data_IF_908597033434
#
_entry.id   IF_908597033434
#
_cell.length_a   1.000
_cell.length_b   1.000
_cell.length_c   1.000
_cell.angle_alpha   90.00
_cell.angle_beta   90.00
_cell.angle_gamma   90.00
#
_symmetry.space_group_name_H-M   'P 1'
#
loop_
_entity.id
_entity.type
_entity.pdbx_description
1 polymer ?
#
# COMPACT_ATOMS: atom_id res chain seq x y z
N UNK A 1 49.81 35.28 -52.58
CA UNK A 1 48.33 34.76 -52.12
C UNK A 1 48.68 33.16 -51.51
N UNK A 2 49.07 32.72 -50.04
CA UNK A 2 49.30 31.68 -50.21
C UNK A 2 47.72 30.66 -49.68
N UNK A 3 47.60 29.69 -51.31
CA UNK A 3 46.57 28.93 -50.70
C UNK A 3 46.08 27.91 -50.09
N UNK A 4 45.12 28.71 -49.00
CA UNK A 4 44.06 28.07 -48.43
C UNK A 4 43.77 26.94 -48.42
N UNK A 5 44.38 25.69 -48.58
CA UNK A 5 43.66 23.68 -48.77
C UNK A 5 43.04 24.05 -47.80
N UNK A 6 41.79 24.04 -47.59
CA UNK A 6 40.76 23.17 -47.14
C UNK A 6 41.22 21.65 -46.36
N UNK A 7 41.74 21.04 -47.57
CA UNK A 7 42.11 19.67 -47.52
C UNK A 7 42.99 19.16 -46.35
N UNK A 8 43.78 20.65 -45.54
CA UNK A 8 44.68 20.27 -44.46
C UNK A 8 44.13 20.41 -43.00
N UNK A 9 42.65 21.15 -43.42
CA UNK A 9 42.01 20.98 -41.87
C UNK A 9 41.09 20.02 -41.71
N UNK A 10 41.68 19.00 -41.51
CA UNK A 10 40.43 17.78 -41.79
C UNK A 10 41.36 16.87 -40.57
N UNK A 11 40.10 16.70 -39.43
CA UNK A 11 40.31 15.68 -38.40
C UNK A 11 40.56 13.83 -39.09
N UNK A 12 41.26 13.50 -38.73
CA UNK A 12 41.84 12.20 -38.87
C UNK A 12 41.36 11.42 -38.07
N UNK A 13 40.65 10.51 -38.08
CA UNK A 13 40.14 9.16 -36.83
C UNK A 13 41.51 8.15 -37.00
N UNK A 14 42.10 8.01 -36.15
CA UNK A 14 43.18 6.81 -36.32
C UNK A 14 43.01 5.21 -35.30
N UNK A 15 41.46 5.64 -34.95
CA UNK A 15 41.23 4.09 -33.70
C UNK A 15 41.50 4.11 -32.69
N UNK A 16 41.75 3.34 -31.63
CA UNK A 16 42.07 3.47 -30.39
C UNK A 16 43.49 3.85 -30.51
N UNK A 17 44.16 4.73 -29.04
CA UNK A 17 45.46 5.12 -29.08
C UNK A 17 46.57 3.88 -28.80
N UNK A 18 47.78 3.97 -28.94
CA UNK A 18 48.97 2.72 -29.71
C UNK A 18 50.26 3.63 -28.93
N UNK A 19 50.64 3.19 -28.57
CA UNK A 19 52.33 3.08 -28.15
C UNK A 19 53.40 3.16 -28.96
N UNK A 20 54.22 3.58 -29.40
CA UNK A 20 55.35 3.79 -30.35
C UNK A 20 54.43 4.27 -31.67
N UNK A 21 53.72 5.16 -32.06
CA UNK A 21 53.20 5.62 -32.97
C UNK A 21 53.44 6.76 -32.98
N UNK A 22 53.73 7.52 -34.42
CA UNK A 22 53.31 8.47 -34.61
C UNK A 22 52.05 9.64 -34.86
N UNK A 23 51.94 10.39 -34.15
CA UNK A 23 50.88 11.01 -33.81
C UNK A 23 51.02 12.63 -34.64
N UNK A 24 49.89 13.16 -35.89
CA UNK A 24 50.16 14.31 -36.26
C UNK A 24 49.19 15.50 -35.67
N UNK A 25 49.34 16.59 -35.57
CA UNK A 25 48.13 17.62 -35.08
C UNK A 25 46.86 16.85 -36.34
N UNK A 26 45.63 17.03 -35.05
CA UNK A 26 44.38 17.40 -35.95
C UNK A 26 44.61 14.96 -36.09
N UNK A 27 45.14 14.77 -35.81
CA UNK A 27 44.76 12.98 -35.58
C UNK A 27 43.93 13.14 -34.63
N UNK A 28 42.95 12.15 -34.70
CA UNK A 28 41.59 11.82 -33.66
C UNK A 28 42.46 10.15 -33.19
N UNK A 29 42.21 10.36 -31.78
CA UNK A 29 42.23 8.58 -31.44
C UNK A 29 41.32 8.43 -30.26
N UNK A 30 41.02 7.31 -29.89
CA UNK A 30 39.67 6.65 -28.74
C UNK A 30 40.97 6.33 -27.61
N UNK A 31 40.63 6.55 -26.31
CA UNK A 31 41.33 5.90 -25.03
C UNK A 31 40.46 6.11 -24.16
N UNK A 32 40.08 4.96 -23.82
CA UNK A 32 39.16 4.70 -22.77
C UNK A 32 37.61 4.84 -23.65
N UNK A 33 36.81 5.30 -22.99
CA UNK A 33 35.16 6.53 -22.96
C UNK A 33 35.67 7.14 -24.06
N UNK A 34 36.68 8.07 -24.05
CA UNK A 34 36.98 9.40 -24.46
C UNK A 34 37.30 9.38 -25.80
N UNK A 35 37.49 10.29 -26.25
CA UNK A 35 38.25 10.60 -27.53
C UNK A 35 39.18 11.80 -27.87
N UNK A 36 40.17 11.91 -27.96
CA UNK A 36 41.20 13.10 -28.13
C UNK A 36 41.39 13.82 -29.43
N UNK A 37 41.75 14.57 -29.41
CA UNK A 37 42.89 15.17 -30.96
C UNK A 37 44.19 15.55 -30.20
N UNK A 38 45.37 15.28 -31.03
CA UNK A 38 46.34 15.41 -30.96
C UNK A 38 46.89 16.61 -31.58
N UNK A 39 47.27 18.11 -30.50
CA UNK A 39 47.71 18.75 -30.39
C UNK A 39 48.95 19.32 -31.14
N UNK A 40 50.13 18.60 -31.07
CA UNK A 40 51.72 18.57 -31.06
C UNK A 40 52.13 17.46 -31.97
N UNK A 41 52.53 17.36 -32.70
CA UNK A 41 53.56 16.50 -33.42
C UNK A 41 54.21 15.39 -32.15
N UNK A 42 54.02 14.33 -31.84
CA UNK A 42 55.18 13.02 -31.09
C UNK A 42 54.96 12.20 -31.40
N UNK A 43 55.81 11.06 -31.21
CA UNK A 43 55.47 9.62 -31.23
C UNK A 43 55.28 9.18 -29.41
N UNK A 44 53.71 8.56 -29.99
CA UNK A 44 53.32 8.43 -28.39
C UNK A 44 54.59 7.18 -27.28
N UNK A 45 53.82 7.97 -26.29
CA UNK A 45 54.75 6.81 -25.45
C UNK A 45 54.44 5.46 -24.66
N UNK A 46 54.53 5.06 -23.42
CA UNK A 46 54.33 3.41 -23.13
C UNK A 46 52.95 3.89 -22.64
N UNK A 47 52.85 5.26 -21.84
CA UNK A 47 51.38 5.48 -21.25
C UNK A 47 50.55 6.59 -21.54
N UNK A 48 49.14 6.32 -21.93
CA UNK A 48 48.66 7.33 -22.94
C UNK A 48 48.61 8.53 -22.01
N UNK A 49 48.53 8.52 -20.45
CA UNK A 49 48.58 10.08 -19.50
C UNK A 49 49.86 10.21 -19.49
N UNK A 50 51.06 9.79 -19.97
CA UNK A 50 52.10 10.56 -20.40
C UNK A 50 52.32 11.48 -21.25
N UNK A 51 51.46 10.93 -22.17
CA UNK A 51 51.65 11.92 -23.77
C UNK A 51 50.03 13.01 -23.39
N UNK A 52 49.18 12.71 -22.28
CA UNK A 52 48.14 13.96 -22.09
C UNK A 52 48.31 14.69 -20.70
N UNK A 53 48.98 14.29 -19.75
CA UNK A 53 49.21 14.92 -18.51
C UNK A 53 50.53 15.94 -18.47
N UNK A 54 51.29 14.86 -18.25
CA UNK A 54 52.57 15.53 -18.51
C UNK A 54 53.30 16.53 -19.24
N UNK A 55 53.09 15.68 -20.92
CA UNK A 55 53.37 16.98 -22.16
C UNK A 55 52.26 17.19 -22.74
N UNK A 56 51.14 17.24 -22.69
CA UNK A 56 50.06 18.00 -23.67
C UNK A 56 50.60 17.85 -24.87
N UNK A 57 50.19 16.90 -24.81
CA UNK A 57 50.16 16.52 -26.47
C UNK A 57 48.90 16.09 -27.42
N UNK A 58 47.81 15.90 -26.09
CA UNK A 58 46.85 15.66 -26.36
C UNK A 58 45.56 16.60 -25.67
N UNK A 59 44.47 17.15 -26.73
CA UNK A 59 42.93 17.50 -26.00
C UNK A 59 42.19 16.86 -26.43
N UNK A 60 41.11 16.64 -25.29
CA UNK A 60 39.99 16.29 -25.38
C UNK A 60 38.89 16.71 -26.43
N UNK A 61 38.78 15.81 -27.18
CA UNK A 61 37.90 15.94 -28.16
C UNK A 61 36.34 15.64 -28.24
N UNK A 62 35.86 14.49 -27.25
CA UNK A 62 34.78 14.41 -27.23
C UNK A 62 34.52 12.92 -25.77
N UNK A 63 34.09 13.70 -24.48
CA UNK A 63 33.84 12.96 -23.83
C UNK A 63 32.62 11.85 -23.72
N UNK A 64 32.63 10.51 -23.36
CA UNK A 64 32.12 9.35 -23.06
C UNK A 64 32.30 8.54 -22.10
N UNK A 65 31.78 7.37 -21.54
CA UNK A 65 32.00 6.51 -20.68
C UNK A 65 32.59 5.25 -21.30
N UNK A 66 33.01 4.61 -20.67
CA UNK A 66 33.54 3.25 -20.57
C UNK A 66 33.10 2.09 -20.19
N UNK A 67 31.99 1.04 -20.65
CA UNK A 67 31.05 0.36 -19.63
C UNK A 67 31.73 -1.01 -19.71
N UNK A 68 32.58 -1.83 -19.32
CA UNK A 68 33.10 -3.04 -19.83
C UNK A 68 31.79 -4.24 -19.51
N UNK A 69 31.33 -4.20 -20.12
CA UNK A 69 30.14 -5.68 -20.44
C UNK A 69 30.75 -7.04 -19.77
N UNK A 70 31.96 -7.20 -20.08
CA UNK A 70 32.40 -8.55 -19.24
C UNK A 70 32.67 -8.13 -18.17
N UNK A 71 33.49 -7.57 -17.36
CA UNK A 71 33.17 -7.49 -16.13
C UNK A 71 33.31 -5.80 -15.27
N UNK A 72 31.41 -5.61 -14.78
CA UNK A 72 31.30 -4.06 -13.99
C UNK A 72 32.28 -4.17 -13.26
N UNK A 73 32.67 -5.10 -11.82
CA UNK A 73 32.62 -4.76 -10.77
C UNK A 73 33.76 -3.91 -10.77
N UNK A 74 34.25 -3.39 -9.53
CA UNK A 74 35.69 -2.55 -9.09
C UNK A 74 36.46 -3.82 -9.00
N UNK A 75 37.80 -3.54 -9.16
CA UNK A 75 38.53 -4.35 -8.84
C UNK A 75 40.02 -3.35 -8.01
N UNK A 76 40.54 -4.18 -7.34
CA UNK A 76 41.80 -4.00 -6.95
C UNK A 76 42.72 -3.91 -7.91
N UNK A 77 43.93 -2.96 -7.82
CA UNK A 77 45.26 -3.11 -8.78
C UNK A 77 44.96 -3.04 -10.45
N UNK A 78 43.85 -2.53 -10.61
CA UNK A 78 43.28 -2.20 -11.61
C UNK A 78 43.62 -0.95 -12.82
N UNK A 79 44.16 -0.88 -13.30
CA UNK A 79 44.46 0.86 -14.46
C UNK A 79 43.14 0.96 -14.64
N UNK A 80 42.47 2.35 -13.94
CA UNK A 80 41.44 2.50 -14.49
C UNK A 80 41.36 4.17 -15.15
N UNK A 81 40.71 4.37 -16.25
CA UNK A 81 41.04 5.66 -17.30
C UNK A 81 40.25 6.70 -16.73
N UNK A 82 40.03 7.97 -17.33
CA UNK A 82 39.09 8.51 -16.90
C UNK A 82 37.68 8.35 -17.37
N UNK A 83 36.20 8.03 -17.04
CA UNK A 83 35.25 7.99 -17.55
C UNK A 83 34.58 6.41 -17.60
N UNK A 84 35.81 5.46 -17.07
CA UNK A 84 35.62 3.76 -16.86
C UNK A 84 34.51 4.10 -15.81
N UNK A 85 33.49 3.00 -16.37
CA UNK A 85 32.61 2.76 -15.39
C UNK A 85 32.89 1.62 -14.63
N UNK A 86 31.95 1.57 -13.16
CA UNK A 86 32.72 0.46 -12.05
C UNK A 86 31.10 0.00 -11.19
N UNK A 87 30.80 -0.97 -11.32
CA UNK A 87 30.10 -0.82 -9.58
C UNK A 87 30.33 -1.76 -8.77
N UNK A 88 30.33 -0.91 -7.74
CA UNK A 88 30.64 -0.92 -6.48
C UNK A 88 28.95 -1.26 -5.85
N UNK A 89 28.93 -2.46 -4.84
CA UNK A 89 27.55 -2.66 -4.44
C UNK A 89 26.37 -2.59 -5.37
N UNK A 90 25.27 -1.68 -5.50
CA UNK A 90 24.11 -1.91 -6.08
C UNK A 90 24.34 -0.80 -6.86
N UNK A 91 25.42 0.41 -6.68
CA UNK A 91 25.80 1.14 -7.30
C UNK A 91 26.45 1.23 -8.78
N UNK A 92 26.81 2.26 -10.02
CA UNK A 92 27.44 2.37 -10.63
C UNK A 92 28.25 3.70 -10.24
N UNK A 93 29.87 3.60 -10.61
CA UNK A 93 30.07 4.93 -10.88
C UNK A 93 31.21 5.07 -12.26
N UNK A 94 31.31 6.33 -12.01
CA UNK A 94 32.31 6.91 -13.37
C UNK A 94 33.29 6.85 -12.26
N UNK A 95 34.60 6.75 -13.34
CA UNK A 95 36.08 6.98 -12.71
C UNK A 95 36.27 8.46 -12.87
N UNK A 96 36.82 9.32 -12.23
CA UNK A 96 36.97 11.08 -11.89
C UNK A 96 38.12 11.28 -12.07
N UNK A 97 39.40 10.37 -11.88
CA UNK A 97 40.55 10.98 -11.87
C UNK A 97 41.54 9.09 -12.12
N UNK A 98 41.83 9.22 -13.08
CA UNK A 98 42.88 8.30 -13.96
C UNK A 98 43.60 7.23 -12.64
N UNK A 99 43.93 6.26 -12.51
CA UNK A 99 45.04 5.96 -11.51
C UNK A 99 44.74 4.23 -11.49
N UNK A 100 46.14 3.63 -10.67
CA UNK A 100 45.87 2.33 -10.73
C UNK A 100 45.11 1.91 -9.13
N UNK A 101 44.19 1.46 -9.76
CA UNK A 101 43.26 1.16 -7.94
C UNK A 101 44.07 0.56 -6.98
N UNK A 102 44.20 0.71 -5.65
CA UNK A 102 44.44 0.18 -4.43
C UNK A 102 43.89 -0.88 -3.93
N UNK A 103 44.33 -1.32 -3.10
CA UNK A 103 43.86 -2.74 -2.43
C UNK A 103 41.68 -2.76 -1.95
N UNK A 104 41.87 -1.28 -1.44
CA UNK A 104 40.72 -0.95 -0.61
C UNK A 104 40.09 0.02 -1.29
N UNK A 105 38.48 -0.11 -1.51
CA UNK A 105 37.38 0.47 -2.27
C UNK A 105 37.70 2.39 -1.61
N UNK A 106 37.60 1.72 -0.42
CA UNK A 106 37.82 3.21 0.51
C UNK A 106 38.34 4.32 0.24
N UNK A 107 40.00 4.04 -0.15
CA UNK A 107 40.91 4.71 -0.47
C UNK A 107 41.01 5.30 -1.95
N UNK A 108 40.01 4.21 -2.58
CA UNK A 108 39.72 5.03 -4.25
C UNK A 108 38.58 5.71 -4.14
N UNK A 109 37.45 5.49 -3.27
CA UNK A 109 35.96 5.85 -3.43
C UNK A 109 36.02 7.73 -4.46
N UNK A 110 37.10 8.48 -3.37
CA UNK A 110 36.94 9.71 -3.76
C UNK A 110 37.52 10.02 -5.30
N UNK A 111 37.93 8.79 -6.43
CA UNK A 111 38.35 9.42 -7.65
C UNK A 111 37.29 8.18 -8.53
N UNK A 112 36.10 8.09 -8.09
CA UNK A 112 34.90 7.72 -8.50
C UNK A 112 33.52 8.68 -8.45
N UNK A 113 33.21 9.27 -9.18
CA UNK A 113 31.36 9.26 -9.02
C UNK A 113 30.19 9.07 -9.14
N UNK A 114 29.52 8.75 -8.71
CA UNK A 114 27.99 8.32 -8.54
C UNK A 114 27.84 8.65 -9.99
N UNK A 115 27.44 7.46 -10.51
CA UNK A 115 26.70 7.63 -12.24
C UNK A 115 25.41 7.40 -12.42
N UNK A 116 25.25 6.18 -11.82
CA UNK A 116 23.93 5.47 -11.55
C UNK A 116 23.40 5.16 -9.89
N UNK A 117 22.71 5.26 -9.33
CA UNK A 117 22.16 4.75 -7.97
C UNK A 117 21.31 3.67 -8.28
N UNK A 118 22.13 2.31 -8.07
CA UNK A 118 21.39 1.40 -8.20
C UNK A 118 20.68 0.98 -6.66
N UNK A 119 19.10 0.38 -6.48
CA UNK A 119 18.59 -0.68 -5.50
C UNK A 119 19.23 -1.56 -4.82
N UNK A 120 19.19 -1.54 -3.84
CA UNK A 120 20.07 -2.68 -2.87
C UNK A 120 18.88 -3.28 -2.39
N UNK A 121 18.56 -4.46 -2.14
CA UNK A 121 17.45 -5.17 -1.29
C UNK A 121 18.22 -5.98 0.00
N UNK A 122 17.92 -4.87 1.10
CA UNK A 122 18.02 -5.60 2.37
C UNK A 122 16.88 -6.37 3.00
N UNK A 123 16.93 -6.69 4.43
CA UNK A 123 15.93 -7.47 4.66
C UNK A 123 15.18 -6.48 5.65
N UNK A 124 14.10 -6.86 6.58
CA UNK A 124 13.83 -5.73 7.37
C UNK A 124 14.55 -5.10 8.03
N UNK A 125 14.07 -3.57 8.06
CA UNK A 125 14.78 -2.61 8.77
C UNK A 125 15.66 -2.96 10.14
N UNK A 126 17.07 -2.50 11.02
CA UNK A 126 17.51 -3.17 11.92
C UNK A 126 18.33 -2.06 12.14
N UNK A 127 18.28 -1.07 13.52
CA UNK A 127 18.64 -0.41 13.83
C UNK A 127 20.16 -0.36 14.17
N UNK A 128 20.93 -0.77 14.49
CA UNK A 128 22.54 -1.34 14.15
C UNK A 128 22.81 -1.41 12.81
N UNK A 129 22.39 -1.88 11.84
CA UNK A 129 22.86 -1.92 10.14
C UNK A 129 23.11 -0.71 9.93
N UNK A 130 24.07 -0.43 9.04
CA UNK A 130 24.45 1.17 8.25
C UNK A 130 23.75 0.70 7.36
N UNK A 131 22.84 1.51 6.68
CA UNK A 131 22.51 1.46 5.19
C UNK A 131 23.20 2.97 4.37
N UNK A 132 22.99 2.32 3.11
CA UNK A 132 23.89 3.52 2.45
C UNK A 132 22.98 3.78 1.04
N UNK A 133 23.02 4.94 0.45
CA UNK A 133 22.25 5.99 -0.51
C UNK A 133 21.71 4.57 -1.54
N UNK A 134 20.43 4.27 -1.44
CA UNK A 134 19.60 2.99 -2.02
C UNK A 134 19.43 2.17 -1.72
N UNK A 135 19.94 1.79 -0.38
CA UNK A 135 19.67 0.76 -0.07
C UNK A 135 17.94 0.24 0.55
N UNK A 136 17.20 -0.74 0.38
CA UNK A 136 15.79 -0.94 -0.04
C UNK A 136 15.75 -2.10 1.24
N UNK A 137 14.82 -1.35 2.40
CA UNK A 137 14.36 -2.36 3.80
C UNK A 137 12.94 -2.38 3.70
N UNK A 138 12.64 -3.43 4.31
CA UNK A 138 11.25 -4.01 4.76
C UNK A 138 10.81 -2.74 6.43
N UNK A 139 9.79 -2.05 6.62
CA UNK A 139 9.52 -1.49 7.86
C UNK A 139 8.16 -1.85 7.66
N UNK A 140 7.45 -2.52 9.04
CA UNK A 140 6.24 -2.69 9.31
C UNK A 140 5.53 -3.69 7.73
N UNK A 141 4.50 -2.98 7.10
CA UNK A 141 4.16 -3.12 5.91
C UNK A 141 4.82 -2.62 4.56
N UNK A 142 5.36 -1.84 4.40
CA UNK A 142 6.10 -0.76 3.54
C UNK A 142 7.34 -1.50 3.69
N UNK A 143 7.91 -0.90 2.50
CA UNK A 143 9.10 -0.45 1.60
C UNK A 143 9.88 0.38 1.56
N UNK A 144 10.80 0.78 2.12
CA UNK A 144 11.86 2.09 2.26
C UNK A 144 13.07 2.52 1.19
N UNK A 145 13.44 3.26 1.04
CA UNK A 145 14.53 3.52 0.16
C UNK A 145 15.41 4.69 1.09
N UNK A 146 16.74 4.29 1.43
CA UNK A 146 17.57 5.24 1.91
C UNK A 146 18.08 6.32 0.65
N UNK A 147 18.09 7.61 1.33
CA UNK A 147 17.98 8.98 0.45
C UNK A 147 19.94 8.83 0.95
N UNK A 148 20.16 8.36 1.69
CA UNK A 148 21.69 8.83 2.19
C UNK A 148 22.15 7.70 2.92
N UNK A 149 23.30 7.57 3.67
CA UNK A 149 23.80 6.96 3.96
C UNK A 149 23.58 7.25 5.72
N UNK A 150 22.95 6.39 6.34
CA UNK A 150 22.13 6.27 7.93
C UNK A 150 22.32 5.01 8.70
N UNK A 151 22.21 5.17 9.97
CA UNK A 151 22.31 4.33 10.88
C UNK A 151 21.18 4.60 12.09
N UNK A 152 20.98 3.69 12.26
CA UNK A 152 19.47 4.26 13.97
C UNK A 152 18.35 5.17 13.42
N UNK A 153 18.54 5.56 12.34
CA UNK A 153 17.08 6.05 11.89
C UNK A 153 16.25 5.80 11.51
N UNK A 154 14.60 5.53 11.96
CA UNK A 154 14.12 4.78 11.60
C UNK A 154 13.29 4.85 9.66
N UNK A 155 12.80 4.09 9.37
CA UNK A 155 12.66 4.37 8.10
C UNK A 155 11.28 5.49 7.46
N UNK A 156 10.56 5.59 8.29
CA UNK A 156 9.48 6.20 8.66
C UNK A 156 9.82 8.05 8.84
N UNK A 157 11.24 8.19 8.92
CA UNK A 157 11.91 9.46 8.92
C UNK A 157 12.19 9.79 7.44
N UNK A 158 11.66 10.87 7.01
CA UNK A 158 12.10 11.37 5.73
C UNK A 158 12.79 12.27 5.14
N UNK A 159 13.43 12.32 5.91
CA UNK A 159 15.10 13.37 5.63
C UNK A 159 16.03 12.10 5.36
N UNK A 160 15.72 10.92 5.86
CA UNK A 160 17.28 9.40 5.40
C UNK A 160 15.80 8.56 4.45
N UNK A 161 15.18 8.38 4.46
CA UNK A 161 14.08 7.58 3.75
C UNK A 161 12.95 8.06 2.52
N UNK A 162 12.43 7.56 1.83
CA UNK A 162 11.07 7.96 0.98
C UNK A 162 10.93 6.58 1.01
N UNK A 163 9.40 6.51 0.57
CA UNK A 163 8.83 5.20 0.83
C UNK A 163 8.98 4.64 -0.68
N UNK A 164 9.09 3.46 -1.22
CA UNK A 164 9.52 3.03 -2.23
C UNK A 164 8.22 1.99 -2.55
N UNK A 165 7.27 1.33 -1.57
CA UNK A 165 5.89 0.92 -2.12
C UNK A 165 5.36 0.67 -0.48
N UNK A 166 3.91 0.94 -0.36
CA UNK A 166 2.96 0.63 0.72
C UNK A 166 2.60 -0.84 0.41
N UNK A 167 2.19 -1.28 1.63
CA UNK A 167 1.67 -2.74 1.71
C UNK A 167 0.69 -3.36 2.89
N UNK A 168 0.63 -4.31 3.12
CA UNK A 168 0.30 -4.78 4.13
C UNK A 168 0.90 -6.15 5.16
N UNK A 169 1.12 -5.76 6.30
CA UNK A 169 1.59 -6.91 7.45
C UNK A 169 0.40 -7.08 8.47
N UNK A 170 -0.26 -8.53 8.62
CA UNK A 170 -1.41 -8.64 9.00
C UNK A 170 -0.81 -8.96 10.61
N UNK A 171 -0.95 -8.69 11.68
CA UNK A 171 -0.41 -8.70 12.90
C UNK A 171 -1.67 -9.31 13.90
N UNK A 172 -2.87 -9.91 13.52
CA UNK A 172 -3.45 -10.45 14.37
C UNK A 172 -4.96 -9.11 15.49
N UNK A 173 -5.27 -9.93 16.26
CA UNK A 173 -6.10 -8.96 17.11
C UNK A 173 -5.49 -8.16 17.87
N UNK A 174 -5.50 -6.64 17.58
CA UNK A 174 -5.17 -5.48 18.25
C UNK A 174 -4.86 -5.41 19.75
N UNK A 175 -3.38 -5.25 20.41
CA UNK A 175 -2.95 -5.19 21.73
C UNK A 175 -2.73 -3.93 22.51
N UNK A 176 -2.45 -3.59 23.34
CA UNK A 176 -2.26 -1.78 23.88
C UNK A 176 -0.84 -2.20 23.95
N UNK A 177 -0.37 -3.23 24.20
CA UNK A 177 1.23 -3.02 24.89
C UNK A 177 1.86 -3.24 23.75
N UNK A 178 1.46 -3.61 22.47
CA UNK A 178 2.05 -3.67 21.28
C UNK A 178 2.20 -2.62 20.36
N UNK A 179 3.63 -2.44 19.84
CA UNK A 179 4.36 -1.63 18.80
C UNK A 179 4.01 -1.93 17.52
N UNK A 180 2.55 -0.84 16.62
CA UNK A 180 2.62 -0.74 15.00
C UNK A 180 3.48 -0.05 14.70
N UNK A 181 3.94 -0.61 13.18
CA UNK A 181 4.74 0.05 12.03
C UNK A 181 3.58 0.62 11.25
N UNK A 182 3.91 1.55 10.15
CA UNK A 182 2.67 1.53 9.25
C UNK A 182 2.11 0.57 8.14
N UNK A 183 1.37 0.20 7.59
CA UNK A 183 0.92 -0.73 6.85
C UNK A 183 0.39 -2.45 8.07
N UNK A 184 0.74 -2.02 9.07
CA UNK A 184 0.32 -3.40 10.36
C UNK A 184 -1.45 -3.05 10.09
N UNK A 185 -1.83 -4.39 9.95
CA UNK A 185 -3.09 -5.08 9.91
C UNK A 185 -3.40 -5.23 11.38
N UNK A 186 -4.66 -4.45 11.66
CA UNK A 186 -5.26 -5.30 13.08
C UNK A 186 -6.49 -5.45 12.67
N UNK A 187 -7.09 -6.62 13.60
CA UNK A 187 -8.43 -7.29 13.58
C UNK A 187 -8.82 -6.50 15.05
N UNK A 188 -10.27 -5.53 14.98
CA UNK A 188 -10.35 -5.70 16.33
C UNK A 188 -12.19 -5.62 16.43
N UNK A 189 -12.90 -6.16 17.00
CA UNK A 189 -14.34 -5.98 17.18
C UNK A 189 -14.85 -6.66 16.10
N UNK A 190 -13.85 -7.77 14.95
CA UNK A 190 -14.44 -7.67 14.05
C UNK A 190 -14.05 -7.03 12.62
N UNK A 191 -13.74 -5.28 12.99
CA UNK A 191 -13.35 -4.67 12.06
C UNK A 191 -12.10 -4.79 11.31
N UNK A 192 -11.41 -4.80 10.66
CA UNK A 192 -9.96 -4.47 10.17
C UNK A 192 -9.29 -3.32 9.77
N UNK A 193 -8.27 -2.88 10.55
CA UNK A 193 -7.55 -1.62 10.58
C UNK A 193 -6.21 -1.63 10.16
N UNK A 194 -5.76 -0.54 9.14
CA UNK A 194 -3.95 -0.52 8.80
C UNK A 194 -3.12 0.75 9.90
N UNK A 195 -2.58 0.66 10.35
CA UNK A 195 -1.61 1.52 11.43
C UNK A 195 -1.00 2.35 9.74
N UNK A 196 -1.12 3.94 10.36
CA UNK A 196 -0.93 4.72 9.32
C UNK A 196 0.72 5.00 9.70
N UNK A 197 1.14 5.24 10.87
CA UNK A 197 2.05 5.82 11.38
C UNK A 197 2.80 4.67 12.48
N UNK A 198 3.31 4.59 12.84
CA UNK A 198 4.27 4.44 14.38
C UNK A 198 3.54 4.73 15.41
N UNK A 199 2.77 3.70 16.26
CA UNK A 199 2.04 3.64 17.43
C UNK A 199 2.13 2.57 18.09
N UNK A 200 1.99 2.72 19.21
CA UNK A 200 1.66 2.27 20.64
C UNK A 200 0.50 2.59 21.70
N UNK A 201 -0.21 1.61 22.35
CA UNK A 201 -1.44 1.83 23.44
C UNK A 201 -2.48 2.91 22.27
N UNK A 202 -2.42 3.19 21.34
CA UNK A 202 -3.19 3.86 20.96
C UNK A 202 -4.52 3.16 19.68
N UNK A 203 -5.48 2.81 20.64
CA UNK A 203 -6.90 2.21 19.95
C UNK A 203 -7.32 2.52 18.27
N UNK A 204 -7.34 1.58 17.69
CA UNK A 204 -8.30 1.94 16.31
C UNK A 204 -9.95 2.09 16.40
N UNK A 205 -10.05 1.72 17.30
CA UNK A 205 -11.82 2.47 17.48
C UNK A 205 -11.80 2.77 18.86
N UNK A 206 -12.78 4.14 18.43
CA UNK A 206 -13.68 4.23 19.41
C UNK A 206 -14.90 5.35 18.91
N UNK A 207 -16.06 4.94 19.36
CA UNK A 207 -17.18 5.99 19.52
C UNK A 207 -18.14 5.35 20.39
N UNK A 208 -18.06 6.38 21.37
CA UNK A 208 -18.59 5.92 22.76
C UNK A 208 -19.51 7.11 23.08
N UNK A 209 -20.62 7.47 22.56
CA UNK A 209 -21.42 8.17 23.46
C UNK A 209 -21.91 7.66 24.51
N UNK A 210 -21.83 6.97 25.10
CA UNK A 210 -22.03 6.58 26.53
C UNK A 210 -21.46 7.38 27.69
N UNK A 211 -21.78 8.49 28.69
CA UNK A 211 -20.86 8.85 28.98
C UNK A 211 -20.51 8.37 30.78
N UNK A 212 -21.00 7.14 30.83
CA UNK A 212 -20.61 6.19 31.75
C UNK A 212 -19.61 5.09 31.68
N UNK A 213 -19.60 5.12 30.24
CA UNK A 213 -18.24 4.14 29.62
C UNK A 213 -17.08 4.94 29.52
N UNK A 214 -15.80 3.67 30.16
CA UNK A 214 -14.29 4.24 29.93
C UNK A 214 -13.92 5.02 29.17
N UNK A 215 -14.46 4.36 27.84
CA UNK A 215 -14.23 4.72 26.56
C UNK A 215 -14.85 6.20 25.97
N UNK A 216 -15.68 7.19 27.20
CA UNK A 216 -16.72 7.95 26.33
C UNK A 216 -15.57 8.87 25.54
N UNK A 217 -16.02 9.59 24.53
CA UNK A 217 -15.89 10.68 23.87
C UNK A 217 -14.72 10.43 22.67
N UNK A 218 -14.09 9.20 22.83
CA UNK A 218 -13.22 9.22 21.65
C UNK A 218 -13.83 8.58 20.29
N UNK A 219 -13.62 8.90 18.93
CA UNK A 219 -14.32 9.25 17.83
C UNK A 219 -13.81 8.08 16.86
N UNK A 220 -14.93 7.36 16.33
CA UNK A 220 -15.07 6.33 15.34
C UNK A 220 -14.04 5.87 14.12
N UNK A 221 -12.16 6.38 14.02
CA UNK A 221 -11.32 5.66 13.92
C UNK A 221 -10.14 6.85 14.36
N UNK A 222 -9.62 6.14 15.45
CA UNK A 222 -8.44 7.08 15.63
C UNK A 222 -7.40 7.69 14.30
N UNK A 223 -7.78 8.17 13.44
CA UNK A 223 -7.51 8.51 11.89
C UNK A 223 -6.30 9.01 12.03
N UNK A 224 -5.62 9.63 13.25
CA UNK A 224 -4.36 10.10 13.29
C UNK A 224 -3.20 8.83 13.37
N UNK A 225 -3.44 7.76 13.56
CA UNK A 225 -3.05 6.52 13.81
C UNK A 225 -2.83 5.33 12.86
N UNK A 226 -4.96 5.21 12.89
CA UNK A 226 -5.12 4.24 12.11
C UNK A 226 -6.30 4.23 10.58
N UNK A 227 -6.27 3.64 9.77
CA UNK A 227 -7.54 3.44 8.87
C UNK A 227 -8.23 2.29 8.92
N UNK A 228 -9.51 2.18 9.01
CA UNK A 228 -10.79 1.28 8.27
C UNK A 228 -10.55 0.45 7.35
N UNK A 229 -10.57 -0.46 6.67
CA UNK A 229 -10.01 -1.05 5.40
C UNK A 229 -10.99 -2.08 5.62
N UNK A 230 -11.82 -2.82 6.45
CA UNK A 230 -12.92 -3.31 6.11
C UNK A 230 -13.54 -3.74 7.62
N UNK A 231 -15.22 -3.64 7.10
CA UNK A 231 -16.44 -3.79 8.73
C UNK A 231 -16.22 -5.55 8.27
N UNK A 232 -16.99 -5.99 9.71
CA UNK A 232 -17.39 -7.22 9.89
C UNK A 232 -18.03 -7.42 11.16
N UNK A 233 -17.78 -8.64 11.59
CA UNK A 233 -19.02 -9.01 12.64
C UNK A 233 -18.24 -10.01 13.62
N UNK A 234 -17.95 -9.31 14.96
CA UNK A 234 -17.78 -10.34 16.26
C UNK A 234 -18.98 -10.83 16.90
N UNK A 235 -18.91 -11.96 16.92
CA UNK A 235 -20.84 -12.70 17.73
C UNK A 235 -19.72 -12.59 19.21
N UNK A 236 -20.49 -12.21 20.15
CA UNK A 236 -20.39 -12.43 21.53
C UNK A 236 -21.37 -12.87 22.44
N UNK A 237 -22.53 -13.52 21.66
CA UNK A 237 -23.19 -14.68 22.40
C UNK A 237 -24.67 -13.85 22.61
N UNK A 238 -25.84 -13.96 23.68
CA UNK A 238 -26.51 -13.34 24.02
C UNK A 238 -26.37 -12.03 24.72
N UNK A 239 -27.67 -11.20 25.09
CA UNK A 239 -26.98 -10.02 25.23
C UNK A 239 -27.09 -9.99 26.91
N UNK A 240 -25.88 -9.21 27.26
CA UNK A 240 -25.59 -8.97 28.68
C UNK A 240 -25.73 -8.11 29.14
N UNK A 241 -26.48 -6.70 30.09
CA UNK A 241 -26.38 -5.89 30.67
C UNK A 241 -25.07 -5.20 31.62
N UNK A 242 -24.43 -6.79 31.67
CA UNK A 242 -23.01 -6.06 31.88
C UNK A 242 -22.01 -6.10 31.40
N UNK A 243 -22.09 -6.07 30.15
CA UNK A 243 -20.95 -6.43 28.92
C UNK A 243 -20.62 -4.64 28.12
N UNK A 244 -19.32 -4.60 28.24
CA UNK A 244 -19.21 -3.24 27.22
C UNK A 244 -19.12 -4.35 25.68
N UNK A 245 -19.72 -3.21 25.22
CA UNK A 245 -20.20 -3.71 23.86
C UNK A 245 -19.14 -2.53 22.55
N UNK A 246 -18.57 -3.04 21.73
CA UNK A 246 -17.60 -1.97 21.04
C UNK A 246 -18.33 -1.76 19.43
N UNK A 247 -17.78 -1.83 18.23
CA UNK A 247 -18.20 -1.41 16.95
C UNK A 247 -17.75 -2.39 16.61
N UNK A 248 -19.26 -3.40 15.60
CA UNK A 248 -19.10 -4.84 14.82
C UNK A 248 -19.26 -5.79 15.79
N UNK A 249 -19.69 -5.81 17.24
CA UNK A 249 -20.22 -6.39 18.20
C UNK A 249 -21.53 -7.41 17.59
N UNK A 250 -21.65 -8.41 17.65
CA UNK A 250 -22.76 -9.12 17.27
C UNK A 250 -23.75 -9.69 18.15
N UNK A 251 -24.54 -9.43 19.18
CA UNK A 251 -25.99 -10.05 20.19
C UNK A 251 -26.71 -10.79 19.33
N UNK A 252 -27.02 -11.49 20.22
CA UNK A 252 -28.76 -12.13 20.49
C UNK A 252 -29.26 -11.52 21.36
N UNK A 253 -30.92 -11.18 20.81
CA UNK A 253 -31.69 -10.86 21.98
C UNK A 253 -32.66 -11.34 21.23
N UNK A 254 -33.76 -12.14 22.12
CA UNK A 254 -34.70 -13.14 22.40
C UNK A 254 -33.97 -13.85 20.44
N UNK A 255 -34.99 -13.78 19.65
CA UNK A 255 -34.68 -14.55 18.30
C UNK A 255 -34.15 -14.11 17.60
N UNK A 256 -33.78 -12.51 17.60
CA UNK A 256 -33.07 -11.74 16.68
C UNK A 256 -31.30 -11.46 17.05
N UNK A 257 -30.80 -10.90 16.45
CA UNK A 257 -29.06 -10.29 16.07
C UNK A 257 -29.01 -9.47 15.94
N UNK A 258 -27.87 -8.44 16.61
CA UNK A 258 -28.17 -7.06 16.26
C UNK A 258 -26.62 -6.77 16.29
N UNK A 259 -26.46 -5.83 15.67
CA UNK A 259 -24.51 -5.52 15.60
C UNK A 259 -25.02 -3.95 16.28
N UNK A 260 -23.62 -4.45 16.95
CA UNK A 260 -23.60 -2.56 17.60
C UNK A 260 -23.26 -1.88 17.07
N UNK A 261 -23.56 -0.55 16.89
CA UNK A 261 -23.29 0.66 16.10
C UNK A 261 -22.64 1.94 16.91
N UNK A 262 -22.72 1.60 18.03
CA UNK A 262 -22.45 2.64 19.18
C UNK A 262 -21.73 2.30 20.26
N UNK A 263 -20.70 2.31 20.77
CA UNK A 263 -20.04 1.64 21.96
C UNK A 263 -20.45 2.09 22.97
N UNK A 264 -21.07 1.07 23.97
CA UNK A 264 -21.65 1.50 25.48
C UNK A 264 -20.84 0.21 26.26
N UNK A 265 -21.20 0.95 27.51
CA UNK A 265 -21.20 -0.40 28.44
C UNK A 265 -22.87 -0.17 28.97
N UNK A 266 -23.15 -1.83 29.17
CA UNK A 266 -24.49 -2.06 30.14
C UNK A 266 -24.36 -1.57 31.05
N UNK A 267 -25.69 -1.09 31.79
CA UNK A 267 -26.07 -0.76 33.65
C UNK A 267 -25.54 -1.86 34.43
N UNK A 268 -25.61 -2.73 33.99
CA UNK A 268 -25.74 -4.23 34.67
C UNK A 268 -27.41 -4.57 35.00
N UNK A 269 -28.32 -4.09 34.27
CA UNK A 269 -29.63 -4.37 34.29
C UNK A 269 -30.19 -4.99 32.83
N UNK A 270 -31.36 -6.06 33.23
CA UNK A 270 -31.96 -6.31 32.50
C UNK A 270 -33.01 -5.63 31.75
N UNK A 271 -33.15 -4.45 32.47
CA UNK A 271 -34.10 -3.71 31.64
C UNK A 271 -32.87 -2.53 31.48
N UNK A 272 -32.38 -2.57 30.70
CA UNK A 272 -30.72 -1.21 30.51
C UNK A 272 -31.17 -0.44 29.05
N UNK A 273 -31.25 0.60 29.07
CA UNK A 273 -31.70 1.71 28.15
C UNK A 273 -31.23 1.02 27.04
N UNK A 274 -29.81 0.46 27.05
CA UNK A 274 -28.28 0.07 25.91
C UNK A 274 -28.90 -1.41 24.94
N UNK A 275 -30.19 -1.93 26.17
CA UNK A 275 -30.47 -3.33 25.50
C UNK A 275 -31.13 -3.28 23.89
N UNK A 276 -30.72 -3.98 22.98
CA UNK A 276 -31.20 -3.83 21.85
C UNK A 276 -33.30 -4.34 21.98
N UNK A 277 -33.97 -3.93 20.85
CA UNK A 277 -33.52 -2.74 19.83
C UNK A 277 -33.73 -0.99 20.90
N UNK A 278 -31.64 -0.83 20.64
CA UNK A 278 -31.93 0.67 21.09
C UNK A 278 -31.15 1.62 19.87
N UNK A 279 -31.02 2.64 20.21
CA UNK A 279 -30.20 4.10 19.26
C UNK A 279 -28.83 2.92 18.88
N UNK A 280 -28.24 1.63 20.09
CA UNK A 280 -26.65 1.71 19.98
C UNK A 280 -26.88 0.41 18.93
N UNK A 281 -27.77 0.12 18.30
CA UNK A 281 -27.47 -1.11 17.82
C UNK A 281 -28.35 -1.83 16.58
N UNK A 282 -27.77 -1.64 15.43
CA UNK A 282 -28.92 -1.99 14.16
C UNK A 282 -29.16 -3.84 14.14
N UNK A 283 -30.11 -3.81 13.68
CA UNK A 283 -30.78 -5.44 13.52
C UNK A 283 -30.25 -5.96 12.31
N UNK A 284 -29.15 -6.86 12.71
CA UNK A 284 -28.37 -7.61 11.89
C UNK A 284 -29.17 -8.91 11.13
N UNK A 285 -30.09 -9.70 11.63
CA UNK A 285 -30.86 -10.30 11.10
C UNK A 285 -32.37 -10.87 12.27
N UNK A 286 -33.61 -10.48 11.70
CA UNK A 286 -34.85 -10.27 12.48
C UNK A 286 -35.07 -11.97 12.64
N UNK A 287 -35.15 -12.33 13.92
CA UNK A 287 -35.73 -13.97 14.77
C UNK A 287 -37.25 -13.83 13.98
N UNK A 288 -37.50 -15.21 14.13
CA UNK A 288 -39.00 -15.48 14.32
C UNK A 288 -39.99 -15.13 14.70
N UNK A 289 -41.04 -14.37 14.28
CA UNK A 289 -41.85 -13.43 15.46
C UNK A 289 -42.73 -14.16 15.86
N UNK A 290 -43.32 -14.31 16.90
CA UNK A 290 -44.82 -15.47 17.77
C UNK A 290 -45.88 -15.68 16.61
N UNK A 291 -45.92 -16.82 16.32
CA UNK A 291 -47.16 -17.68 15.53
C UNK A 291 -47.88 -17.00 16.38
N UNK A 292 -48.99 -16.51 15.63
CA UNK A 292 -50.81 -15.21 15.91
C UNK A 292 -51.36 -16.53 15.38
N UNK A 293 -50.61 -17.38 14.77
CA UNK A 293 -51.97 -18.43 14.28
C UNK A 293 -53.00 -19.80 15.00
N UNK A 294 -53.76 -18.99 15.63
CA UNK A 294 -54.45 -19.65 16.53
C UNK A 294 -55.66 -20.52 16.71
N UNK A 295 -56.31 -20.34 15.22
CA UNK A 295 -57.36 -20.86 14.41
C UNK A 295 -57.06 -21.70 13.03
N UNK A 296 -57.34 -22.83 12.89
CA UNK A 296 -57.58 -23.31 11.48
C UNK A 296 -58.14 -22.15 11.07
N UNK A 297 -57.52 -21.94 9.58
CA UNK A 297 -58.03 -21.07 8.46
C UNK A 297 -57.34 -19.56 8.44
N UNK A 298 -56.89 -19.44 9.59
CA UNK A 298 -56.27 -18.17 9.94
C UNK A 298 -54.85 -17.90 8.88
N UNK A 299 -54.71 -16.65 8.21
CA UNK A 299 -54.17 -16.23 7.52
C UNK A 299 -52.73 -15.65 7.59
N UNK A 300 -51.53 -15.92 8.02
CA UNK A 300 -50.78 -14.78 8.62
C UNK A 300 -50.13 -14.13 7.94
N UNK A 301 -50.31 -12.77 7.65
CA UNK A 301 -49.90 -11.40 7.45
C UNK A 301 -47.94 -11.33 7.81
N UNK A 302 -47.29 -11.53 6.91
CA UNK A 302 -45.68 -11.17 7.84
C UNK A 302 -45.55 -9.83 7.43
N UNK A 303 -45.07 -9.12 8.21
CA UNK A 303 -44.92 -7.95 8.79
C UNK A 303 -43.93 -7.60 9.82
N UNK A 304 -43.29 -6.27 10.29
CA UNK A 304 -42.49 -6.57 10.95
C UNK A 304 -42.69 -7.30 12.86
N UNK A 305 -44.26 -7.07 12.73
CA UNK A 305 -45.04 -7.69 13.51
C UNK A 305 -45.78 -8.53 12.80
N UNK A 306 -45.38 -10.08 13.23
CA UNK A 306 -46.69 -10.92 12.18
C UNK A 306 -47.78 -10.69 12.88
N UNK A 307 -48.78 -10.60 11.55
CA UNK A 307 -50.46 -10.16 12.09
C UNK A 307 -50.80 -11.44 11.30
N UNK A 308 -52.53 -11.79 12.34
CA UNK A 308 -53.16 -12.83 12.01
C UNK A 308 -54.49 -12.05 11.09
N UNK A 309 -54.43 -12.75 9.67
CA UNK A 309 -55.85 -12.31 9.40
C UNK A 309 -56.45 -13.22 9.39
N UNK A 310 -57.95 -13.24 10.69
CA UNK A 310 -58.52 -14.43 11.32
C UNK A 310 -59.14 -15.15 9.54
N UNK A 311 -59.92 -16.54 9.98
CA UNK A 311 -60.76 -17.11 9.24
C UNK A 311 -61.66 -16.47 8.88
N UNK A 312 -62.33 -16.34 7.79
CA UNK A 312 -63.18 -15.33 6.86
C UNK A 312 -64.57 -16.18 7.44
N UNK A 313 -65.53 -15.25 7.57
CA UNK A 313 -67.13 -15.87 7.47
C UNK A 313 -67.60 -16.41 6.09
N UNK A 314 -68.47 -17.91 6.79
CA UNK A 314 -69.07 -18.15 5.68
C UNK A 314 -69.19 -17.22 4.52
N UNK A 315 -69.20 -17.75 2.79
CA UNK A 315 -69.63 -16.98 2.43
C UNK A 315 -68.70 -15.90 1.35
N UNK A 316 -67.25 -15.40 2.28
CA UNK A 316 -66.85 -14.03 2.09
C UNK A 316 -66.05 -14.63 1.39
N UNK A 317 -64.97 -14.01 0.63
CA UNK A 317 -63.73 -14.07 -0.44
C UNK A 317 -62.95 -13.50 0.12
N UNK A 318 -61.74 -13.81 0.01
CA UNK A 318 -60.06 -13.63 0.00
C UNK A 318 -60.05 -12.62 -1.23
N UNK A 319 -60.06 -10.91 -0.45
CA UNK A 319 -59.60 -10.13 -1.65
C UNK A 319 -57.55 -9.37 -1.52
N UNK A 320 -57.38 -8.85 -2.84
CA UNK A 320 -56.09 -8.05 -2.55
C UNK A 320 -56.81 -6.76 -2.80
N UNK A 321 -56.37 -5.45 -2.51
CA UNK A 321 -56.58 -4.13 -3.06
C UNK A 321 -54.93 -3.45 -2.90
N UNK A 322 -55.07 -2.89 -4.07
CA UNK A 322 -53.82 -1.96 -3.74
C UNK A 322 -53.79 -0.71 -3.94
N UNK A 323 -52.68 -0.15 -2.93
CA UNK A 323 -52.84 1.29 -2.32
C UNK A 323 -53.83 0.97 -0.68
N UNK A 324 -54.23 0.14 -0.09
CA UNK A 324 -55.09 0.37 1.17
C UNK A 324 -53.77 -0.09 2.34
N UNK A 325 -53.73 0.33 3.67
CA UNK A 325 -53.50 -0.30 4.43
C UNK A 325 -53.44 -1.76 5.21
N UNK A 326 -54.43 -2.36 4.56
CA UNK A 326 -54.20 -3.81 4.63
C UNK A 326 -54.82 -4.90 3.13
N UNK A 327 -53.66 -4.68 1.99
CA UNK A 327 -53.88 -4.96 0.98
C UNK A 327 -54.77 -6.71 0.44
N UNK A 328 -54.81 -7.32 1.64
CA UNK A 328 -55.41 -8.81 2.11
C UNK A 328 -56.22 -8.33 3.19
N UNK A 329 -57.80 -8.70 2.60
CA UNK A 329 -58.63 -8.78 3.57
C UNK A 329 -60.00 -9.68 3.10
N UNK A 330 -60.65 -10.22 4.05
CA UNK A 330 -62.21 -10.95 3.82
C UNK A 330 -63.32 -9.70 3.60
N UNK A 331 -64.00 -10.09 2.15
CA UNK A 331 -64.31 -9.14 1.47
C UNK A 331 -65.92 -9.72 1.01
N UNK A 332 -67.04 -9.42 2.04
CA UNK A 332 -68.07 -10.03 2.22
C UNK A 332 -68.91 -9.85 1.08
N UNK A 333 -69.60 -10.89 0.99
CA UNK A 333 -70.22 -11.59 -0.51
C UNK A 333 -71.68 -10.89 -0.71
N UNK A 334 -71.77 -9.14 -0.45
CA UNK A 334 -72.65 -8.37 -1.07
C UNK A 334 -73.37 -8.47 -2.00
N UNK A 335 -72.52 -8.80 -2.82
CA UNK A 335 -72.47 -8.41 -4.29
C UNK A 335 -72.00 -9.72 -5.50
N UNK A 336 -72.26 -11.22 -4.92
CA UNK A 336 -71.97 -12.78 -6.11
C UNK A 336 -73.25 -12.77 -6.42
N UNK A 337 -73.52 -12.58 -7.59
CA UNK A 337 -74.19 -12.28 -8.49
C UNK A 337 -73.36 -13.67 -9.22
N UNK A 338 -73.62 -15.23 -9.13
CA UNK A 338 -73.61 -16.38 -9.18
C UNK A 338 -74.35 -16.56 -10.30
N UNK A 339 -73.87 -16.14 -11.29
CA UNK A 339 -74.79 -16.96 -12.42
C UNK A 339 -74.18 -18.35 -13.19
N UNK A 340 -75.61 -19.03 -12.80
CA UNK A 340 -75.53 -20.22 -13.48
C UNK A 340 -75.76 -20.02 -15.00
N UNK A 341 -75.20 -19.90 -15.91
CA UNK A 341 -75.54 -20.55 -17.53
C UNK A 341 -76.15 -21.83 -17.43
N UNK A 342 -77.49 -22.09 -16.91
CA UNK A 342 -78.40 -23.43 -17.60
C UNK A 342 -78.05 -23.77 -18.83
N UNK A 343 -77.33 -24.57 -19.14
CA UNK A 343 -77.14 -25.31 -20.69
C UNK A 343 -78.35 -25.51 -21.47
N UNK A 344 -79.70 -25.56 -20.91
CA UNK A 344 -80.63 -25.42 -21.55
C UNK A 344 -82.16 -24.87 -21.10
N UNK A 345 -82.05 -23.88 -22.17
CA UNK A 345 -83.74 -23.88 -23.27
C UNK A 345 -83.18 -23.03 -24.34
N UNK A 346 -83.68 -24.10 -24.80
CA UNK A 346 -84.34 -24.57 -26.86
C UNK A 346 -85.32 -23.83 -26.82
N UNK A 347 -85.55 -23.41 -27.08
CA UNK A 347 -87.14 -23.09 -28.47
C UNK A 347 -87.73 -21.96 -27.48
#
# INVERSE_FOLDING_TARGET
>A
MADFILGRLKFKWKGDWVTSTQYIIDDIVKYGGNTYVCIINHTSDALFYTDLDSNAYWSLHTESFAYDSSNTAWQATTAYKNNDVVRWGANLYLCNAHHTSAADWATNSAKFTLFVPGLEFEDSYDNTTQYQLGDVVTYGGYTYTAKQDTVGNLPTHTTYWDVLTTGFKVRGEYNAGTAYNPGNVVTRNGYVYVALVDTTGNSPTIQDTDPQSQTYNETITNSTYWELINTGFKFQGDWSGAATYYLGDVTKEGNSSYICVDEHTGDGSSTSPTKPPSAYWDTLAAGDTTIVMNTPGDIMIRTSTNQKLNVGAKGWKLRADEGQNFPIHWDPDDESYTWYVDYHKGS
#
